data_IF_519635000724
#
_entry.id   IF_519635000724
#
_cell.length_a   1.000
_cell.length_b   1.000
_cell.length_c   1.000
_cell.angle_alpha   90.00
_cell.angle_beta   90.00
_cell.angle_gamma   90.00
#
_symmetry.space_group_name_H-M   'P 1'
#
loop_
_entity.id
_entity.type
_entity.pdbx_description
1 polymer ?
#
# COMPACT_ATOMS: atom_id res chain seq x y z
N UNK A 1 -1.99 2.01 -10.98
CA UNK A 1 -1.58 2.33 -9.65
C UNK A 1 -2.28 3.44 -8.94
N UNK A 2 -2.26 3.39 -7.61
CA UNK A 2 -3.03 4.83 -6.93
C UNK A 2 -2.39 4.35 -5.27
N UNK A 3 -1.79 5.85 -5.16
CA UNK A 3 -1.15 6.00 -3.60
C UNK A 3 -1.97 7.39 -2.42
N UNK A 4 -2.59 6.64 -1.87
CA UNK A 4 -3.26 7.73 -0.71
C UNK A 4 -2.66 7.28 0.60
N UNK A 5 -2.45 8.68 0.75
CA UNK A 5 -2.10 8.37 2.51
C UNK A 5 -3.12 9.35 3.45
N UNK A 6 -3.92 8.53 4.16
CA UNK A 6 -4.87 9.16 5.29
C UNK A 6 -4.02 9.45 6.79
N UNK A 7 -3.80 11.08 6.37
CA UNK A 7 -3.52 11.72 7.87
C UNK A 7 -3.62 11.51 9.18
N UNK A 8 -5.13 11.19 9.18
CA UNK A 8 -5.63 11.23 10.55
C UNK A 8 -5.33 9.65 11.04
N UNK A 9 -5.23 8.17 10.44
CA UNK A 9 -4.72 7.46 10.76
C UNK A 9 -2.87 7.37 10.63
N UNK A 10 -2.26 8.47 9.93
CA UNK A 10 -1.04 7.73 9.50
C UNK A 10 -0.92 6.57 8.85
N UNK A 11 -2.00 5.95 7.84
CA UNK A 11 -1.67 4.88 6.90
C UNK A 11 -1.73 5.47 5.28
N UNK A 12 -0.42 4.70 4.96
CA UNK A 12 -0.46 4.68 3.28
C UNK A 12 -1.15 3.55 2.84
N UNK A 13 -1.58 3.80 1.77
CA UNK A 13 -2.29 2.79 0.88
C UNK A 13 -2.02 2.66 -0.67
N UNK A 14 -1.82 1.80 -0.90
CA UNK A 14 -1.15 1.57 -2.08
C UNK A 14 -1.99 0.44 -2.56
N UNK A 15 -2.40 1.32 -4.18
CA UNK A 15 -3.44 -0.20 -4.71
C UNK A 15 -2.75 0.08 -5.82
N UNK A 16 -2.21 -1.46 -6.53
CA UNK A 16 -1.47 -2.17 -7.60
C UNK A 16 -2.68 -2.38 -8.75
N UNK A 17 -3.18 -2.69 -8.09
CA UNK A 17 -4.98 -3.19 -9.35
C UNK A 17 -6.13 -2.82 -8.71
N UNK A 18 -7.06 -2.44 -9.73
CA UNK A 18 -8.71 -2.43 -9.48
C UNK A 18 -9.27 -3.44 -9.26
N UNK A 19 -9.29 -4.53 -8.28
CA UNK A 19 -9.68 -5.70 -8.19
C UNK A 19 -9.83 -6.08 -6.71
N UNK A 20 -11.18 -6.40 -6.83
CA UNK A 20 -12.12 -7.07 -5.46
C UNK A 20 -10.90 -7.93 -4.51
N UNK A 21 -10.53 -7.61 -3.42
CA UNK A 21 -9.54 -8.25 -2.59
C UNK A 21 -10.67 -9.15 -2.08
N UNK A 22 -9.82 -10.80 -1.69
CA UNK A 22 -10.37 -11.75 -1.44
C UNK A 22 -9.25 -12.70 -0.24
N UNK A 23 -8.31 -12.23 -0.12
CA UNK A 23 -7.42 -12.26 0.68
C UNK A 23 -6.74 -11.65 1.42
N UNK A 24 -6.46 -11.70 2.36
CA UNK A 24 -5.69 -10.50 3.35
C UNK A 24 -4.58 -11.12 4.06
N UNK A 25 -3.05 -10.91 3.99
CA UNK A 25 -2.17 -11.76 4.80
C UNK A 25 -1.07 -10.09 5.45
N UNK A 26 -0.83 -10.82 6.47
CA UNK A 26 0.12 -9.74 7.37
C UNK A 26 1.42 -9.84 6.91
N UNK A 27 2.00 -9.04 6.36
CA UNK A 27 3.87 -9.21 6.11
C UNK A 27 4.25 -9.08 7.35
N UNK A 28 3.76 -8.09 8.21
CA UNK A 28 4.62 -7.51 9.79
C UNK A 28 3.35 -6.92 10.08
N UNK A 29 3.53 -6.43 11.38
CA UNK A 29 2.73 -5.41 12.30
C UNK A 29 2.21 -4.72 11.71
N UNK A 30 2.91 -3.88 10.86
CA UNK A 30 2.33 -2.55 10.21
C UNK A 30 1.85 -2.82 8.75
N UNK A 31 2.12 -3.82 7.78
CA UNK A 31 2.25 -4.56 7.09
C UNK A 31 1.06 -5.12 6.32
N UNK A 32 0.26 -4.78 5.99
CA UNK A 32 -1.05 -5.71 5.30
C UNK A 32 -1.22 -5.95 3.52
N UNK A 33 -1.00 -6.72 2.94
CA UNK A 33 -1.02 -7.75 1.45
C UNK A 33 -2.53 -8.13 1.29
N UNK A 34 -3.12 -7.42 0.65
CA UNK A 34 -4.30 -7.83 -0.08
C UNK A 34 -4.32 -8.61 -1.76
N UNK A 35 -4.50 -9.79 -1.75
CA UNK A 35 -4.71 -10.61 -2.67
C UNK A 35 -6.41 -10.49 -3.42
N UNK A 36 -6.02 -10.23 -4.90
CA UNK A 36 -7.65 -10.56 -5.28
C UNK A 36 -7.27 -12.67 -6.10
N UNK A 37 -9.07 -12.65 -6.00
CA UNK A 37 -9.26 -13.93 -6.83
C UNK A 37 -8.34 -14.49 -7.61
N UNK A 38 -7.32 -13.78 -8.40
CA UNK A 38 -6.36 -14.45 -9.40
C UNK A 38 -5.51 -15.37 -8.74
N UNK A 39 -4.91 -14.34 -6.98
CA UNK A 39 -4.00 -14.61 -6.43
C UNK A 39 -3.00 -14.04 -7.09
N UNK A 40 -3.34 -12.55 -7.71
CA UNK A 40 -2.49 -11.24 -7.62
C UNK A 40 -2.25 -10.42 -6.75
N UNK A 41 -1.51 -9.65 -5.92
CA UNK A 41 -1.17 -8.62 -4.72
C UNK A 41 -2.11 -7.52 -5.13
N UNK A 42 -2.93 -7.23 -5.00
CA UNK A 42 -3.87 -5.96 -5.61
C UNK A 42 -4.00 -4.52 -4.97
N UNK A 43 -2.97 -4.45 -3.22
CA UNK A 43 -3.16 -3.32 -2.65
C UNK A 43 -2.33 -4.14 -1.32
N UNK A 44 -1.33 -3.19 -0.91
CA UNK A 44 -0.56 -2.52 0.23
C UNK A 44 -1.07 -1.76 1.41
N UNK A 45 -1.24 -2.50 2.13
CA UNK A 45 -1.65 -1.19 3.07
C UNK A 45 -0.44 -0.85 4.10
N UNK A 46 0.00 0.28 4.68
CA UNK A 46 0.88 0.43 5.16
C UNK A 46 0.94 1.18 6.97
N UNK A 47 0.34 0.52 7.73
CA UNK A 47 0.12 1.24 9.43
C UNK A 47 1.26 2.21 9.53
N UNK A 48 0.65 3.31 10.56
CA UNK A 48 2.01 4.30 11.24
C UNK A 48 3.14 5.01 10.20
N UNK A 49 2.72 4.74 8.91
CA UNK A 49 3.85 5.40 7.86
C UNK A 49 4.45 6.20 8.09
N UNK A 50 4.25 7.42 8.79
CA UNK A 50 5.42 7.94 9.00
C UNK A 50 7.17 7.79 9.65
N UNK A 51 6.41 7.14 10.85
CA UNK A 51 7.53 6.36 11.92
C UNK A 51 8.09 5.65 10.82
N UNK A 52 7.74 4.80 9.71
CA UNK A 52 8.44 3.66 9.00
C UNK A 52 9.04 4.43 7.93
N UNK A 53 8.34 5.03 7.11
CA UNK A 53 9.01 6.39 5.92
C UNK A 53 9.32 7.26 5.77
N UNK A 54 9.41 8.05 7.01
CA UNK A 54 9.96 9.44 7.42
C UNK A 54 8.00 9.85 6.99
N UNK A 55 8.51 11.07 7.09
CA UNK A 55 7.33 12.40 6.74
C UNK A 55 6.29 12.21 5.58
N UNK A 56 4.97 12.08 5.47
CA UNK A 56 4.23 11.32 4.53
C UNK A 56 4.70 12.29 3.24
N UNK A 57 5.59 12.21 2.91
CA UNK A 57 6.26 12.37 1.30
C UNK A 57 6.24 11.45 0.71
N UNK A 58 5.84 11.73 -0.83
CA UNK A 58 5.61 10.48 -2.14
C UNK A 58 6.36 11.03 -2.84
N UNK A 59 7.27 10.96 -3.30
CA UNK A 59 8.02 11.21 -4.84
C UNK A 59 8.03 9.68 -5.95
N UNK A 60 7.77 10.34 -7.32
CA UNK A 60 7.56 9.46 -8.44
C UNK A 60 8.26 9.58 -9.32
N UNK A 61 9.15 8.66 -10.39
CA UNK A 61 10.03 9.26 -10.93
C UNK A 61 9.92 7.71 -11.67
N UNK A 62 9.70 8.29 -13.51
CA UNK A 62 9.94 7.65 -14.60
C UNK A 62 10.67 7.70 -15.37
N UNK A 63 11.78 6.29 -14.56
CA UNK A 63 13.13 6.46 -16.05
C UNK A 63 13.06 5.83 -17.23
N UNK A 64 13.04 5.96 -18.29
CA UNK A 64 13.61 5.49 -19.65
C UNK A 64 14.63 4.97 -19.48
N UNK A 65 14.63 4.17 -19.96
CA UNK A 65 15.83 2.91 -20.55
C UNK A 65 16.51 2.43 -21.42
#
# INVERSE_FOLDING_TARGET
MRVRYFADTDTLFIELRDTTAVETRDLDDNTILDYDNDGQMCSITIEHASKRAGAPQFSYEQIAA
#
